data_IF_304711128148
#
_entry.id   IF_304711128148
#
_cell.length_a   1.000
_cell.length_b   1.000
_cell.length_c   1.000
_cell.angle_alpha   90.00
_cell.angle_beta   90.00
_cell.angle_gamma   90.00
#
_symmetry.space_group_name_H-M   'P 1'
#
loop_
_entity.id
_entity.type
_entity.pdbx_description
1 polymer ?
#
# COMPACT_ATOMS: atom_id res chain seq x y z
N UNK A 1 22.51 7.81 23.95
CA UNK A 1 21.74 8.65 22.84
C UNK A 1 21.26 10.06 22.67
N UNK A 2 21.50 10.80 21.55
CA UNK A 2 21.13 11.99 22.26
C UNK A 2 19.64 12.23 21.10
N UNK A 3 19.07 13.29 21.21
CA UNK A 3 18.09 13.52 20.63
C UNK A 3 17.98 13.39 19.27
N UNK A 4 18.69 13.85 18.36
CA UNK A 4 19.46 13.50 16.82
C UNK A 4 19.68 12.41 16.39
N UNK A 5 20.59 11.94 17.47
CA UNK A 5 20.60 10.30 17.15
C UNK A 5 19.14 9.66 17.27
N UNK A 6 18.61 9.72 18.43
CA UNK A 6 16.95 9.00 18.46
C UNK A 6 15.96 9.34 17.38
N UNK A 7 15.93 10.87 16.25
CA UNK A 7 15.68 10.77 15.11
C UNK A 7 16.07 10.14 13.94
N UNK A 8 17.53 10.22 13.71
CA UNK A 8 17.98 9.67 13.00
C UNK A 8 17.73 7.63 12.88
N UNK A 9 17.72 7.28 13.63
CA UNK A 9 17.52 5.74 14.18
C UNK A 9 16.12 5.89 13.88
N UNK A 10 14.98 6.31 14.30
CA UNK A 10 13.62 6.34 13.48
C UNK A 10 13.34 6.68 12.27
N UNK A 11 14.34 6.97 11.47
CA UNK A 11 14.10 7.76 10.42
C UNK A 11 14.98 6.13 9.57
N UNK A 12 16.07 5.83 9.62
CA UNK A 12 16.88 5.02 9.56
C UNK A 12 15.68 3.54 9.56
N UNK A 13 14.98 3.27 10.29
CA UNK A 13 14.20 2.40 10.71
C UNK A 13 13.05 2.00 9.24
N UNK A 14 12.18 3.43 9.36
CA UNK A 14 11.37 3.89 8.74
C UNK A 14 11.84 3.36 7.40
N UNK A 15 12.78 3.69 6.58
CA UNK A 15 13.76 3.40 5.61
C UNK A 15 13.89 2.10 5.41
N UNK A 16 14.80 1.53 6.30
CA UNK A 16 14.45 -0.04 6.30
C UNK A 16 13.75 -1.04 6.17
N UNK A 17 12.32 -0.57 6.99
CA UNK A 17 11.13 -1.10 7.05
C UNK A 17 10.00 -0.74 5.47
N UNK A 18 10.47 0.71 4.72
CA UNK A 18 9.77 0.37 3.86
C UNK A 18 10.40 -0.15 2.49
N UNK A 19 11.71 -0.34 2.88
CA UNK A 19 12.53 -1.20 1.45
C UNK A 19 12.12 -2.35 1.62
N UNK A 20 12.20 -2.95 2.91
CA UNK A 20 11.46 -4.08 3.00
C UNK A 20 10.48 -4.84 2.89
N UNK A 21 9.26 -3.80 3.27
CA UNK A 21 7.55 -3.86 2.33
C UNK A 21 7.92 -3.86 0.59
N UNK A 22 8.50 -3.21 0.15
CA UNK A 22 8.37 -2.64 -1.36
C UNK A 22 9.10 -3.98 -1.67
N UNK A 23 9.73 -5.29 -1.46
CA UNK A 23 10.46 -6.43 -2.08
C UNK A 23 9.12 -7.19 -1.81
N UNK A 24 8.83 -7.61 -0.53
CA UNK A 24 7.43 -8.40 -0.66
C UNK A 24 5.84 -8.24 -1.00
N UNK A 25 5.61 -6.74 -1.08
CA UNK A 25 4.21 -6.12 -0.89
C UNK A 25 4.13 -5.46 -2.57
N UNK A 26 3.19 -5.92 -3.04
CA UNK A 26 2.70 -5.35 -4.75
C UNK A 26 1.37 -4.73 -4.15
N UNK A 27 1.14 -3.32 -4.90
CA UNK A 27 0.23 -2.42 -4.65
C UNK A 27 -1.23 -3.47 -5.68
N UNK A 28 -2.36 -3.27 -4.94
CA UNK A 28 -3.58 -4.06 -5.64
C UNK A 28 -4.25 -3.58 -6.79
N UNK A 29 -4.34 -4.01 -7.86
CA UNK A 29 -5.01 -3.18 -9.01
C UNK A 29 -6.53 -3.29 -8.19
N UNK A 30 -6.65 -1.57 -8.07
CA UNK A 30 -7.88 -1.18 -7.54
C UNK A 30 -9.05 -1.30 -8.64
N UNK A 31 -8.12 -1.06 -10.06
CA UNK A 31 -9.29 -0.92 -10.93
C UNK A 31 -10.59 -2.15 -11.15
N UNK A 32 -10.10 -2.82 -10.15
CA UNK A 32 -11.16 -4.07 -10.86
C UNK A 32 -12.01 -3.95 -9.14
N UNK A 33 -13.08 -3.86 -8.76
CA UNK A 33 -13.54 -3.89 -7.62
C UNK A 33 -14.17 -5.42 -6.99
N UNK A 34 -13.91 -5.50 -5.44
CA UNK A 34 -14.44 -6.61 -4.95
C UNK A 34 -15.85 -6.71 -5.29
N UNK A 35 -16.10 -7.94 -4.70
CA UNK A 35 -17.74 -8.01 -4.56
C UNK A 35 -18.44 -7.99 -3.15
N UNK A 36 -19.06 -7.10 -2.83
CA UNK A 36 -19.72 -7.11 -1.15
C UNK A 36 -20.12 -8.02 -0.51
N UNK A 37 -20.35 -9.20 -1.24
CA UNK A 37 -21.06 -10.61 -0.66
C UNK A 37 -19.78 -11.65 -0.11
N UNK A 38 -18.82 -11.48 -1.41
CA UNK A 38 -17.59 -12.50 -1.15
C UNK A 38 -16.10 -12.41 -1.13
N UNK A 39 -15.68 -11.27 -1.14
CA UNK A 39 -15.16 -10.06 -1.19
C UNK A 39 -13.77 -10.10 -2.67
N UNK A 40 -13.89 -11.43 -3.52
CA UNK A 40 -13.82 -11.59 -4.60
C UNK A 40 -14.29 -10.37 -5.35
N UNK A 41 -12.79 -10.49 -6.40
CA UNK A 41 -12.89 -9.74 -7.65
C UNK A 41 -14.07 -9.99 -8.45
N UNK A 42 -14.23 -9.37 -8.60
CA UNK A 42 -15.74 -8.72 -9.55
C UNK A 42 -15.28 -8.79 -10.96
N UNK A 43 -16.17 -9.68 -12.07
CA UNK A 43 -16.03 -8.82 -13.71
C UNK A 43 -16.95 -7.85 -13.93
N UNK A 44 -15.93 -6.57 -14.24
CA UNK A 44 -16.68 -5.57 -14.45
C UNK A 44 -16.84 -5.24 -15.83
N UNK A 45 -18.43 -5.70 -16.14
CA UNK A 45 -19.13 -5.02 -17.13
C UNK A 45 -19.82 -4.08 -17.24
N UNK A 46 -18.85 -3.35 -17.97
CA UNK A 46 -18.98 -1.25 -17.94
C UNK A 46 -20.22 -1.60 -19.13
N UNK A 47 -21.35 -0.67 -18.14
CA UNK A 47 -22.17 0.14 -18.31
C UNK A 47 -22.41 1.39 -17.90
N UNK A 48 -21.78 2.46 -18.25
CA UNK A 48 -21.32 4.00 -17.88
C UNK A 48 -22.71 4.63 -17.92
N UNK A 49 -23.26 4.47 -16.60
CA UNK A 49 -24.80 4.87 -16.62
C UNK A 49 -24.53 5.95 -15.34
N UNK A 50 -24.34 7.33 -15.61
CA UNK A 50 -24.55 8.33 -15.01
C UNK A 50 -23.05 8.62 -14.06
N UNK A 51 -21.92 8.07 -14.64
CA UNK A 51 -20.51 8.38 -14.00
C UNK A 51 -20.26 7.03 -12.73
N UNK A 52 -21.10 6.29 -12.71
CA UNK A 52 -20.86 5.01 -11.87
C UNK A 52 -21.13 3.75 -12.60
N UNK A 53 -20.04 2.90 -12.26
CA UNK A 53 -19.69 1.70 -12.72
C UNK A 53 -20.69 0.78 -11.89
N UNK A 54 -21.56 -0.31 -12.99
CA UNK A 54 -21.64 -1.23 -12.32
C UNK A 54 -20.89 -2.35 -12.71
N UNK A 55 -20.57 -3.21 -11.45
CA UNK A 55 -20.29 -4.46 -11.79
C UNK A 55 -20.51 -5.75 -11.51
N UNK A 56 -20.51 -6.92 -11.90
CA UNK A 56 -20.92 -8.24 -11.82
C UNK A 56 -20.13 -9.16 -10.87
N UNK A 57 -20.68 -9.69 -10.18
CA UNK A 57 -19.91 -10.95 -9.36
C UNK A 57 -20.59 -12.27 -10.07
N UNK A 58 -19.55 -13.21 -10.64
CA UNK A 58 -20.32 -14.51 -11.34
C UNK A 58 -20.56 -15.36 -10.17
N UNK A 59 -19.34 -15.40 -9.19
CA UNK A 59 -19.28 -16.34 -7.83
C UNK A 59 -21.05 -16.25 -7.12
N UNK A 60 -21.48 -14.73 -7.19
CA UNK A 60 -22.28 -14.73 -6.00
C UNK A 60 -23.67 -14.27 -7.13
N UNK A 61 -23.78 -14.31 -8.37
CA UNK A 61 -24.86 -13.74 -9.52
C UNK A 61 -25.49 -12.30 -8.86
N UNK A 62 -24.57 -11.74 -8.66
CA UNK A 62 -24.82 -10.34 -8.15
C UNK A 62 -24.46 -9.09 -9.00
N UNK A 63 -24.74 -8.03 -9.03
CA UNK A 63 -24.87 -6.65 -9.67
C UNK A 63 -24.83 -5.73 -8.41
N UNK A 64 -23.37 -4.89 -8.64
CA UNK A 64 -23.26 -4.12 -7.57
C UNK A 64 -22.95 -2.42 -8.35
N UNK A 65 -23.27 -1.51 -8.06
CA UNK A 65 -22.60 -0.33 -8.37
C UNK A 65 -21.34 0.04 -7.09
N UNK A 66 -20.51 0.48 -8.42
CA UNK A 66 -19.06 0.72 -7.58
C UNK A 66 -19.27 2.24 -7.93
N UNK A 67 -19.26 3.53 -6.85
CA UNK A 67 -18.47 4.79 -7.13
C UNK A 67 -17.13 4.21 -7.56
N UNK A 68 -16.85 5.00 -8.78
CA UNK A 68 -14.79 4.32 -8.85
C UNK A 68 -14.40 5.03 -7.80
N UNK A 69 -13.36 4.46 -6.93
CA UNK A 69 -12.44 5.34 -6.12
C UNK A 69 -11.64 6.41 -6.96
N UNK A 70 -11.49 7.77 -6.34
CA UNK A 70 -11.77 8.53 -7.39
C UNK A 70 -10.24 8.39 -8.18
N UNK A 71 -10.38 8.38 -9.12
CA UNK A 71 -9.57 7.79 -10.32
C UNK A 71 -7.26 8.04 -10.10
N UNK A 72 -7.23 8.79 -9.03
CA UNK A 72 -5.92 9.00 -8.82
C UNK A 72 -4.98 8.71 -8.19
N UNK A 73 -4.90 7.53 -7.40
CA UNK A 73 -3.67 6.72 -7.56
C UNK A 73 -3.05 6.16 -8.19
N UNK A 74 -2.09 7.05 -9.07
CA UNK A 74 -1.23 6.42 -9.63
C UNK A 74 0.39 6.51 -8.82
N UNK A 75 0.06 6.40 -8.08
CA UNK A 75 1.23 6.27 -7.11
C UNK A 75 2.07 5.05 -7.02
N UNK A 76 2.81 4.63 -7.73
CA UNK A 76 3.82 4.11 -8.01
C UNK A 76 4.70 3.49 -6.31
N UNK A 77 4.99 4.81 -5.72
CA UNK A 77 5.33 4.32 -4.38
C UNK A 77 5.03 4.96 -3.11
N UNK A 78 3.84 4.21 -2.54
CA UNK A 78 3.00 5.20 -1.43
C UNK A 78 3.64 6.09 -0.24
N UNK A 79 2.77 7.08 -0.32
CA UNK A 79 3.17 8.08 -0.12
C UNK A 79 4.34 9.21 -0.21
N UNK A 80 5.03 8.70 -1.25
CA UNK A 80 5.86 9.82 -1.70
C UNK A 80 5.18 11.70 -2.20
N UNK A 81 4.38 11.07 -3.11
CA UNK A 81 3.42 12.61 -3.15
C UNK A 81 2.61 12.89 -2.43
N UNK A 82 2.33 14.33 -2.21
CA UNK A 82 1.38 14.61 -0.83
C UNK A 82 -0.07 13.77 -1.39
N UNK A 83 -0.37 14.14 -2.46
CA UNK A 83 -2.11 13.12 -2.95
C UNK A 83 -2.16 12.01 -2.97
N UNK A 84 -0.70 11.18 -2.70
CA UNK A 84 -0.60 9.98 -2.16
C UNK A 84 -1.14 9.44 -0.46
N UNK A 85 -1.69 10.16 0.15
CA UNK A 85 -1.90 9.73 1.72
C UNK A 85 -3.31 9.23 1.97
N UNK A 86 -4.31 9.37 1.27
CA UNK A 86 -5.10 9.36 1.22
C UNK A 86 -5.79 8.00 0.20
N UNK A 87 -4.29 7.62 -0.31
CA UNK A 87 -4.85 6.22 -1.21
C UNK A 87 -5.08 4.89 -0.63
N UNK A 88 -5.83 4.15 -1.05
CA UNK A 88 -6.25 2.98 -0.24
C UNK A 88 -5.03 2.13 -0.16
N UNK A 89 -4.08 2.07 -1.19
CA UNK A 89 -2.71 1.30 -1.20
C UNK A 89 -1.73 1.84 -0.52
N UNK A 90 -1.84 3.15 -0.05
CA UNK A 90 -1.05 3.60 0.62
C UNK A 90 -1.06 3.69 2.48
N UNK A 91 -2.49 3.42 2.47
CA UNK A 91 -3.10 2.92 4.19
C UNK A 91 -2.31 1.38 4.36
N UNK A 92 -2.90 0.61 3.82
CA UNK A 92 -2.40 -0.61 3.60
C UNK A 92 -1.15 -0.72 3.24
N UNK A 93 -0.37 0.19 2.70
CA UNK A 93 1.26 0.12 2.75
C UNK A 93 2.09 0.33 4.27
N UNK A 94 0.78 1.70 4.81
CA UNK A 94 1.71 1.76 6.08
C UNK A 94 1.09 0.64 7.14
N UNK A 95 0.07 0.26 7.02
CA UNK A 95 -0.45 -1.60 8.16
C UNK A 95 1.12 -2.31 7.88
N UNK A 96 1.66 -2.63 6.45
CA UNK A 96 2.48 -3.21 6.43
C UNK A 96 4.37 -2.74 6.71
N UNK A 97 4.28 -1.19 6.71
CA UNK A 97 5.85 -0.48 6.92
C UNK A 97 5.13 -0.77 8.93
N UNK A 98 4.16 -0.53 9.41
CA UNK A 98 4.18 -0.95 11.12
C UNK A 98 4.04 -2.00 11.43
N UNK A 99 3.98 -3.25 11.00
CA UNK A 99 3.97 -4.68 10.88
C UNK A 99 6.09 -4.53 11.02
N UNK A 100 6.44 -4.49 9.94
CA UNK A 100 8.20 -4.43 10.10
C UNK A 100 8.80 -3.39 11.00
N UNK A 101 8.19 -2.79 11.59
CA UNK A 101 8.45 -1.63 12.54
C UNK A 101 9.10 -2.26 13.64
N UNK A 102 7.56 -3.16 14.14
CA UNK A 102 7.81 -3.67 15.04
C UNK A 102 8.81 -4.81 14.98
N UNK A 103 8.70 -5.48 14.21
CA UNK A 103 10.05 -6.27 14.20
C UNK A 103 11.55 -5.82 14.06
N UNK A 104 11.85 -5.13 13.30
CA UNK A 104 13.18 -4.30 13.57
C UNK A 104 13.66 -3.35 14.72
N UNK A 105 12.38 -3.02 15.63
CA UNK A 105 12.51 -2.06 16.81
C UNK A 105 13.85 -2.45 17.67
N UNK A 106 13.73 -3.84 18.07
CA UNK A 106 15.28 -4.10 18.29
C UNK A 106 16.51 -4.02 17.88
N UNK A 107 16.44 -3.51 16.55
CA UNK A 107 17.95 -3.18 15.96
C UNK A 107 18.62 -2.17 16.35
N UNK A 108 19.91 -2.26 16.12
CA UNK A 108 20.75 -0.75 16.24
C UNK A 108 20.75 -0.69 14.72
N UNK A 109 21.95 0.51 14.76
CA UNK A 109 22.35 1.20 13.90
C UNK A 109 22.94 0.74 12.68
N UNK A 110 24.10 -0.55 12.78
CA UNK A 110 24.99 -1.29 12.21
C UNK A 110 24.03 -2.30 11.58
N UNK A 111 23.42 -3.31 12.30
CA UNK A 111 22.35 -3.86 12.27
C UNK A 111 20.98 -3.61 10.72
N UNK A 112 20.41 -2.58 11.46
CA UNK A 112 19.71 -1.73 10.07
C UNK A 112 20.33 -1.18 9.03
N UNK A 113 21.50 -1.08 8.74
CA UNK A 113 22.04 -0.37 7.82
C UNK A 113 22.12 -1.80 6.84
N UNK A 114 23.07 -3.05 7.35
CA UNK A 114 23.35 -4.36 6.84
C UNK A 114 21.60 -4.91 5.90
N UNK A 115 20.81 -4.36 6.49
CA UNK A 115 19.58 -4.91 5.18
C UNK A 115 18.85 -3.90 4.33
N UNK A 116 19.63 -2.79 4.42
CA UNK A 116 19.53 -1.62 3.17
C UNK A 116 20.30 -2.10 2.32
N UNK A 117 19.85 -2.36 0.51
CA UNK A 117 20.52 -2.24 -0.21
C UNK A 117 22.23 -2.07 -0.50
N UNK A 118 23.03 -2.77 -0.32
CA UNK A 118 24.35 -2.20 -0.18
C UNK A 118 24.85 -1.87 -1.75
N UNK A 119 24.11 -0.05 -2.49
CA UNK A 119 24.85 0.53 -3.42
C UNK A 119 26.28 0.54 -3.53
N UNK A 120 26.62 -0.51 -4.08
CA UNK A 120 27.81 -0.78 -4.84
C UNK A 120 28.28 -0.14 -5.95
N UNK A 121 27.95 1.57 -5.72
CA UNK A 121 28.99 2.45 -6.76
C UNK A 121 30.32 2.29 -6.78
#
# INVERSE_FOLDING_TARGET
MNVLELLKLKQLRFEVASHLVLQEWQPEDLTIPKCPKCDRKGSATSYQSQGNRVCYCIGCNYYFKEIPPSRTCQCTVPGHDKGCQGCPNFEEFMEHIDKQLVKIEHLNFEQLQGLLPQNHY
#
